data_IF_285302345096
#
_entry.id   IF_285302345096
#
_cell.length_a   1.000
_cell.length_b   1.000
_cell.length_c   1.000
_cell.angle_alpha   90.00
_cell.angle_beta   90.00
_cell.angle_gamma   90.00
#
_symmetry.space_group_name_H-M   'P 1'
#
loop_
_entity.id
_entity.type
_entity.pdbx_description
1 polymer ?
#
# COMPACT_ATOMS: atom_id res chain seq x y z
N UNK A 1 -12.45 -21.67 12.16
CA UNK A 1 -10.68 -21.50 11.87
C UNK A 1 -10.44 -19.89 11.93
N UNK A 2 -9.66 -19.33 12.58
CA UNK A 2 -9.77 -17.69 12.65
C UNK A 2 -8.92 -17.52 10.95
N UNK A 3 -9.46 -16.30 10.24
CA UNK A 3 -8.87 -16.05 9.28
C UNK A 3 -7.87 -15.24 9.54
N UNK A 4 -5.90 -15.59 8.38
CA UNK A 4 -4.82 -15.62 9.09
C UNK A 4 -4.68 -14.65 7.46
N UNK A 5 -4.65 -13.58 8.04
CA UNK A 5 -3.66 -12.58 6.73
C UNK A 5 -2.62 -13.13 6.38
N UNK A 6 -2.20 -13.08 5.25
CA UNK A 6 -0.70 -13.82 4.15
C UNK A 6 0.00 -13.20 3.79
N UNK A 7 -0.99 -11.88 3.02
CA UNK A 7 0.18 -10.92 2.21
C UNK A 7 -0.77 -9.77 2.30
N UNK A 8 0.06 -9.00 2.11
CA UNK A 8 -0.65 -7.44 1.94
C UNK A 8 0.33 -6.44 0.98
N UNK A 9 -0.62 -6.25 -0.30
CA UNK A 9 0.22 -5.45 -1.67
C UNK A 9 -0.47 -3.90 -1.06
N UNK A 10 0.84 -3.01 -0.44
CA UNK A 10 0.48 -1.41 -0.97
C UNK A 10 0.40 -1.01 -2.25
N UNK A 11 -0.38 -0.50 -2.88
CA UNK A 11 -0.62 0.11 -4.09
C UNK A 11 -1.86 0.77 -4.16
N UNK A 12 -1.69 2.14 -4.93
CA UNK A 12 -2.32 2.48 -5.82
C UNK A 12 -3.71 2.11 -6.83
N UNK A 13 -4.95 2.03 -6.37
CA UNK A 13 -5.83 1.46 -7.43
C UNK A 13 -7.09 2.49 -7.25
N UNK A 14 -7.48 2.99 -8.32
CA UNK A 14 -8.50 3.94 -8.54
C UNK A 14 -9.54 3.87 -7.58
N UNK A 15 -10.25 4.94 -6.55
CA UNK A 15 -11.96 4.63 -6.09
C UNK A 15 -11.81 3.77 -5.45
N UNK A 16 -10.51 2.94 -4.86
CA UNK A 16 -10.59 1.41 -3.62
C UNK A 16 -9.52 2.24 -2.95
N UNK A 17 -9.57 0.95 -1.81
CA UNK A 17 -8.52 1.12 -0.95
C UNK A 17 -7.23 0.80 -1.45
N UNK A 18 -5.97 1.59 -0.48
CA UNK A 18 -4.53 0.96 -1.28
C UNK A 18 -3.98 -0.37 -1.01
N UNK A 19 -4.91 -0.94 0.38
CA UNK A 19 -4.24 -2.12 0.91
C UNK A 19 -4.88 -3.70 0.20
N UNK A 20 -4.06 -4.35 -0.73
CA UNK A 20 -4.64 -5.74 -1.28
C UNK A 20 -4.24 -6.39 -0.01
N UNK A 21 -5.18 -6.97 0.42
CA UNK A 21 -4.81 -7.95 1.64
C UNK A 21 -5.66 -9.56 1.33
N UNK A 22 -5.03 -10.34 1.10
CA UNK A 22 -4.84 -11.59 1.04
C UNK A 22 -5.02 -12.58 2.44
N UNK A 23 -6.06 -13.19 2.57
CA UNK A 23 -5.91 -14.45 4.29
C UNK A 23 -5.43 -15.63 3.81
N UNK A 24 -5.70 -16.23 3.86
CA UNK A 24 -5.51 -17.87 3.59
C UNK A 24 -6.98 -18.75 3.56
N UNK A 25 -7.89 -18.18 4.08
CA UNK A 25 -9.32 -18.50 3.15
C UNK A 25 -9.59 -18.55 1.72
N UNK A 26 -9.34 -17.21 1.41
CA UNK A 26 -9.27 -16.80 -0.32
C UNK A 26 -8.24 -16.78 -0.63
N UNK A 27 -8.56 -17.29 -2.07
CA UNK A 27 -7.48 -17.37 -3.43
C UNK A 27 -6.88 -16.09 -3.84
N UNK A 28 -8.03 -15.01 -3.68
CA UNK A 28 -7.15 -13.58 -4.54
C UNK A 28 -7.32 -12.40 -3.07
N UNK A 29 -6.62 -11.67 -3.99
CA UNK A 29 -6.57 -10.36 -2.47
C UNK A 29 -8.07 -9.41 -2.97
N UNK A 30 -8.51 -8.94 -1.47
CA UNK A 30 -9.55 -7.62 -1.63
C UNK A 30 -9.16 -6.37 -1.11
N UNK A 31 -9.15 -5.39 -1.74
CA UNK A 31 -8.49 -4.00 -1.23
C UNK A 31 -9.52 -3.23 -0.28
N UNK A 32 -8.77 -2.90 0.91
CA UNK A 32 -9.28 -2.37 1.75
C UNK A 32 -8.79 -0.60 2.29
N UNK A 33 -9.14 0.06 2.96
CA UNK A 33 -8.59 1.01 3.17
C UNK A 33 -7.78 1.11 4.46
N UNK A 34 -6.86 1.89 4.77
CA UNK A 34 -5.64 2.13 5.94
C UNK A 34 -7.24 1.54 7.33
N UNK A 35 -7.79 2.28 7.20
CA UNK A 35 -9.08 2.26 8.43
C UNK A 35 -9.55 0.46 8.72
N UNK A 36 -9.86 0.70 7.51
CA UNK A 36 -10.64 -1.23 7.19
C UNK A 36 -9.75 -2.00 7.70
N UNK A 37 -8.20 -1.93 7.29
CA UNK A 37 -7.45 -2.84 7.44
C UNK A 37 -6.95 -2.88 9.08
N UNK A 38 -7.48 -2.20 9.39
CA UNK A 38 -7.09 -2.38 11.32
C UNK A 38 -7.83 -3.77 11.91
N UNK A 39 -9.30 -3.78 11.20
CA UNK A 39 -10.08 -5.15 11.48
C UNK A 39 -9.00 -6.44 11.08
N UNK A 40 -8.06 -6.54 10.61
CA UNK A 40 -7.38 -7.80 10.50
C UNK A 40 -6.06 -8.09 10.86
N UNK A 41 -5.54 -6.64 10.79
CA UNK A 41 -4.16 -6.18 11.58
C UNK A 41 -3.88 -4.98 12.58
N UNK A 42 -3.16 -5.19 13.49
CA UNK A 42 -2.63 -4.14 13.95
C UNK A 42 -1.31 -3.42 13.62
N UNK A 43 -1.96 -2.53 13.33
CA UNK A 43 -1.48 -1.07 12.59
C UNK A 43 -1.34 0.19 13.48
N UNK A 44 -0.70 0.70 13.80
CA UNK A 44 0.13 2.00 14.39
C UNK A 44 -1.42 3.21 13.77
N UNK A 45 -1.74 4.31 14.53
CA UNK A 45 -2.52 5.67 14.40
C UNK A 45 -1.53 6.19 12.93
N UNK A 46 -0.69 6.35 13.28
CA UNK A 46 0.68 7.07 12.68
C UNK A 46 0.86 6.76 11.09
N UNK A 47 1.05 5.60 10.90
CA UNK A 47 1.27 4.32 10.13
C UNK A 47 -0.09 4.22 9.05
N UNK A 48 -1.54 4.27 9.36
CA UNK A 48 -2.54 4.76 8.83
C UNK A 48 -3.06 5.81 8.11
N UNK A 49 -3.06 6.74 9.04
CA UNK A 49 -2.90 8.42 8.56
C UNK A 49 -1.81 8.83 7.29
N UNK A 50 -0.79 8.27 7.37
CA UNK A 50 0.56 8.45 6.01
C UNK A 50 0.01 7.65 4.94
N UNK A 51 -0.53 5.99 5.05
CA UNK A 51 -1.19 5.63 4.20
C UNK A 51 -2.32 6.13 3.37
N UNK A 52 -3.32 6.71 4.21
CA UNK A 52 -4.35 7.66 3.73
C UNK A 52 -4.39 8.47 2.85
N UNK A 53 -3.16 9.69 3.49
CA UNK A 53 -2.63 10.78 2.66
C UNK A 53 -1.95 10.42 1.50
N UNK A 54 -1.14 9.38 1.42
CA UNK A 54 -0.55 8.97 0.43
C UNK A 54 -1.73 8.34 -0.78
N UNK A 55 -2.56 7.95 -0.48
CA UNK A 55 -3.74 7.49 -1.55
C UNK A 55 -4.75 8.55 -1.90
N UNK A 56 -4.85 9.24 -0.69
CA UNK A 56 -5.64 10.63 -1.27
C UNK A 56 -5.28 11.39 -2.30
N UNK A 57 -3.83 12.19 -1.50
CA UNK A 57 -2.87 12.39 -2.87
C UNK A 57 -3.27 12.05 -4.44
N UNK A 58 -2.75 11.01 -4.72
CA UNK A 58 -3.23 10.19 -5.73
C UNK A 58 -4.28 10.17 -6.39
N UNK A 59 -5.74 9.88 -5.48
CA UNK A 59 -6.85 9.94 -5.74
C UNK A 59 -6.99 11.47 -6.57
N UNK A 60 -6.57 12.28 -5.89
CA UNK A 60 -7.11 13.88 -5.93
C UNK A 60 -6.62 14.39 -7.51
N UNK A 61 -5.27 13.45 -7.88
CA UNK A 61 -4.74 14.16 -9.06
C UNK A 61 -4.73 13.12 -10.12
N UNK A 62 -5.36 12.00 -10.08
CA UNK A 62 -5.58 10.95 -10.63
C UNK A 62 -6.49 11.40 -12.08
N UNK A 63 -6.03 11.69 -12.86
CA UNK A 63 -7.03 12.21 -14.75
C UNK A 63 -6.89 11.04 -15.39
N UNK A 64 -8.10 9.71 -14.84
CA UNK A 64 -8.37 8.64 -15.38
C UNK A 64 -8.91 9.05 -17.41
N UNK A 65 -8.97 10.13 -17.90
CA UNK A 65 -9.26 10.42 -19.00
C UNK A 65 -8.31 10.75 -19.76
N UNK A 66 -6.57 10.55 -19.68
CA UNK A 66 -6.06 10.99 -20.40
C UNK A 66 -4.91 9.39 -20.05
N UNK A 67 -4.49 8.54 -20.63
CA UNK A 67 -3.99 7.44 -20.61
C UNK A 67 -2.23 7.77 -20.32
N UNK A 68 -1.97 8.87 -20.74
CA UNK A 68 -0.46 9.90 -20.53
C UNK A 68 -0.36 10.13 -19.24
N UNK A 69 -1.34 10.66 -18.68
CA UNK A 69 -1.02 11.64 -17.78
C UNK A 69 -1.46 10.88 -16.51
N UNK A 70 -0.74 10.13 -15.27
CA UNK A 70 -1.16 9.52 -14.41
C UNK A 70 -1.41 10.23 -13.01
N UNK A 71 -1.68 11.71 -13.54
CA UNK A 71 -2.44 12.85 -12.35
C UNK A 71 -0.95 13.15 -12.09
N UNK A 72 0.42 13.46 -12.26
CA UNK A 72 1.04 14.07 -11.68
C UNK A 72 1.82 15.49 -12.94
N UNK A 73 1.56 16.29 -12.78
CA UNK A 73 1.91 17.64 -13.60
C UNK A 73 3.73 17.52 -13.64
N UNK A 74 4.18 17.17 -12.50
CA UNK A 74 5.95 17.36 -12.67
C UNK A 74 6.59 15.33 -12.05
N UNK A 75 7.48 15.45 -13.00
CA UNK A 75 8.12 14.09 -13.14
C UNK A 75 8.80 13.89 -11.49
N UNK A 76 8.97 15.08 -10.48
CA UNK A 76 9.50 14.91 -9.59
C UNK A 76 8.48 14.42 -8.19
N UNK A 77 7.45 15.35 -8.65
CA UNK A 77 6.21 14.88 -7.50
C UNK A 77 5.77 13.31 -7.36
N UNK A 78 5.37 12.37 -9.16
CA UNK A 78 5.36 11.67 -9.00
C UNK A 78 6.35 10.64 -8.61
N UNK A 79 7.91 10.66 -8.90
CA UNK A 79 9.36 10.35 -8.23
C UNK A 79 8.89 9.66 -6.44
N UNK A 80 8.69 11.52 -5.68
CA UNK A 80 8.78 11.44 -4.83
C UNK A 80 7.28 10.76 -3.76
N UNK A 81 6.38 10.73 -4.95
CA UNK A 81 4.99 9.69 -4.29
C UNK A 81 5.54 8.71 -4.09
N UNK A 82 6.36 7.94 -5.25
CA UNK A 82 6.93 6.64 -5.50
C UNK A 82 7.30 5.82 -3.77
N UNK A 83 8.69 6.93 -3.94
CA UNK A 83 10.07 6.93 -2.83
C UNK A 83 8.76 7.08 -1.75
N UNK A 84 7.97 7.62 -1.33
CA UNK A 84 7.32 7.64 -0.29
C UNK A 84 6.17 6.06 0.14
N UNK A 85 5.73 5.93 -1.03
CA UNK A 85 4.86 5.17 -1.08
C UNK A 85 5.80 3.55 -0.56
N UNK A 86 6.84 3.48 -1.53
CA UNK A 86 7.85 2.09 -0.59
C UNK A 86 8.23 2.25 0.90
N UNK A 87 8.57 3.82 1.14
CA UNK A 87 8.87 3.83 3.06
C UNK A 87 7.61 3.31 3.37
N UNK A 88 5.99 3.80 3.37
CA UNK A 88 5.68 3.02 3.70
C UNK A 88 5.24 1.71 4.06
N UNK A 89 5.46 1.31 2.80
CA UNK A 89 5.43 -0.20 3.02
C UNK A 89 6.74 -0.88 4.04
N UNK A 90 7.65 -0.40 3.56
CA UNK A 90 8.72 -0.69 4.77
C UNK A 90 8.49 -0.80 6.13
N UNK A 91 7.62 0.68 6.39
CA UNK A 91 6.78 0.47 7.67
C UNK A 91 5.94 -0.97 8.20
N UNK A 92 4.99 -0.59 7.17
CA UNK A 92 4.17 -1.54 7.18
C UNK A 92 4.51 -2.92 7.66
N UNK A 93 5.94 -3.75 6.27
CA UNK A 93 6.27 -4.72 7.00
C UNK A 93 6.92 -4.65 8.37
N UNK A 94 7.41 -3.53 8.95
CA UNK A 94 8.18 -3.70 10.89
C UNK A 94 6.82 -3.77 11.35
N UNK A 95 5.70 -3.24 11.07
CA UNK A 95 4.47 -3.17 12.11
C UNK A 95 3.80 -4.48 11.23
N UNK A 96 3.51 -5.37 10.70
CA UNK A 96 2.94 -6.94 10.64
C UNK A 96 3.82 -7.90 11.09
N UNK A 97 5.32 -7.36 10.96
CA UNK A 97 6.30 -8.50 11.57
C UNK A 97 6.71 -9.73 10.08
N UNK A 98 7.31 -10.55 10.88
CA UNK A 98 7.64 -11.44 9.91
C UNK A 98 6.76 -12.42 8.89
N UNK A 99 5.89 -12.68 9.72
CA UNK A 99 4.92 -13.93 9.10
C UNK A 99 3.45 -13.63 8.30
N UNK A 100 3.48 -11.99 8.00
CA UNK A 100 3.14 -11.50 6.56
C UNK A 100 3.90 -10.66 5.79
N UNK A 101 3.32 -11.21 4.24
CA UNK A 101 4.38 -11.29 3.03
C UNK A 101 4.03 -9.44 2.60
N UNK A 102 5.02 -8.68 2.81
CA UNK A 102 4.41 -7.10 2.72
C UNK A 102 5.16 -6.81 0.93
N UNK A 103 4.57 -6.10 0.13
CA UNK A 103 4.97 -6.20 -1.42
C UNK A 103 4.63 -4.59 -1.73
N UNK A 104 5.05 -3.90 -2.22
CA UNK A 104 4.98 -2.83 -2.67
C UNK A 104 5.03 -3.02 -4.63
N UNK A 105 4.14 -2.53 -5.14
CA UNK A 105 3.75 -2.16 -6.32
C UNK A 105 3.35 -0.88 -7.10
N UNK A 106 4.52 0.12 -7.07
CA UNK A 106 4.61 1.70 -7.85
C UNK A 106 3.60 1.44 -8.90
N UNK A 107 3.48 2.90 -8.84
CA UNK A 107 2.38 2.67 -10.39
C UNK A 107 3.52 2.93 -11.64
N UNK A 108 4.62 3.05 -11.60
CA UNK A 108 5.24 2.83 -12.96
C UNK A 108 6.36 1.64 -11.98
N UNK A 109 6.96 0.51 -12.87
CA UNK A 109 8.31 -0.26 -12.61
C UNK A 109 7.40 -1.51 -11.84
N UNK A 110 8.51 -1.82 -11.55
CA UNK A 110 8.45 -3.43 -11.22
C UNK A 110 7.74 -3.47 -9.78
N UNK A 111 6.89 -4.55 -9.03
CA UNK A 111 6.61 -5.06 -8.20
C UNK A 111 7.69 -5.27 -6.87
N UNK A 112 8.29 -4.94 -5.87
CA UNK A 112 9.03 -5.24 -5.26
C UNK A 112 8.49 -5.35 -3.52
N UNK A 113 8.86 -7.18 -3.09
CA UNK A 113 8.81 -7.57 -1.65
C UNK A 113 9.55 -7.09 -0.45
N UNK A 114 8.78 -6.36 -0.03
CA UNK A 114 9.44 -6.01 1.24
C UNK A 114 10.10 -6.71 2.17
N UNK A 115 11.43 -6.75 2.78
CA UNK A 115 11.83 -7.62 3.90
C UNK A 115 12.00 -6.51 4.64
N UNK A 116 11.59 -7.61 5.98
CA UNK A 116 11.60 -7.15 7.23
C UNK A 116 13.07 -6.58 7.95
N UNK A 117 13.05 -5.26 8.17
CA UNK A 117 14.72 -4.59 8.50
C UNK A 117 14.63 -5.09 10.07
N UNK A 118 15.14 -5.50 10.58
CA UNK A 118 15.26 -5.32 11.99
C UNK A 118 16.73 -4.42 12.36
N UNK A 119 16.25 -3.45 12.81
CA UNK A 119 17.44 -2.56 13.06
C UNK A 119 18.46 -3.06 14.53
N UNK A 120 19.41 -3.33 14.16
CA UNK A 120 20.45 -3.63 15.40
C UNK A 120 20.61 -2.87 16.43
#
# INVERSE_FOLDING_TARGET
MEETVVSIKLMFDWRTGPLWIKTDQYAISDPYSADEALELVQLSDALVTAITKWDEQMQATYDGRTHENLGFADPQEEKRWIEEGRELAQQLKNEVGAGISVKYVPLIGDAETIELRILP
#
